data_IF_380089177467
#
_entry.id   IF_380089177467
#
_cell.length_a   1.000
_cell.length_b   1.000
_cell.length_c   1.000
_cell.angle_alpha   90.00
_cell.angle_beta   90.00
_cell.angle_gamma   90.00
#
_symmetry.space_group_name_H-M   'P 1'
#
loop_
_entity.id
_entity.type
_entity.pdbx_description
1 polymer ?
#
# COMPACT_ATOMS: atom_id res chain seq x y z
N UNK A 1 -10.17 -18.44 2.67
CA UNK A 1 -10.09 -17.65 4.27
C UNK A 1 -11.20 -16.42 4.50
N UNK A 2 -12.25 -16.42 5.30
CA UNK A 2 -12.65 -15.81 5.07
C UNK A 2 -12.52 -14.53 6.14
N UNK A 3 -11.68 -13.17 5.73
CA UNK A 3 -11.42 -12.30 7.07
C UNK A 3 -12.82 -11.90 7.45
N UNK A 4 -13.22 -11.40 8.23
CA UNK A 4 -13.73 -10.90 9.55
C UNK A 4 -13.16 -9.42 9.77
N UNK A 5 -14.44 -8.48 9.04
CA UNK A 5 -13.92 -7.06 8.97
C UNK A 5 -14.45 -6.52 10.56
N UNK A 6 -13.33 -5.88 11.25
CA UNK A 6 -13.46 -5.79 12.50
C UNK A 6 -14.19 -4.00 12.45
N UNK A 7 -15.15 -3.39 12.95
CA UNK A 7 -16.00 -2.05 13.12
C UNK A 7 -14.56 -0.88 13.27
N UNK A 8 -14.83 -0.18 12.23
CA UNK A 8 -14.11 1.06 12.00
C UNK A 8 -15.16 2.39 12.78
N UNK A 9 -14.15 2.72 13.99
CA UNK A 9 -15.12 3.56 14.59
C UNK A 9 -15.08 5.13 13.71
N UNK A 10 -16.42 5.38 12.89
CA UNK A 10 -17.03 5.76 12.28
C UNK A 10 -16.35 7.68 12.45
N UNK A 11 -15.69 8.01 11.68
CA UNK A 11 -15.12 9.69 11.93
C UNK A 11 -15.07 9.50 10.00
N UNK A 12 -15.71 10.27 9.13
CA UNK A 12 -15.43 10.52 7.88
C UNK A 12 -14.32 9.88 6.77
N UNK A 13 -14.98 9.09 5.70
CA UNK A 13 -14.32 8.91 4.40
C UNK A 13 -12.90 8.09 4.49
N UNK A 14 -12.95 6.62 5.36
CA UNK A 14 -12.27 6.09 4.07
C UNK A 14 -12.99 5.01 3.77
N UNK A 15 -12.51 5.22 1.79
CA UNK A 15 -13.29 4.18 0.99
C UNK A 15 -12.39 2.75 1.02
N UNK A 16 -11.83 1.91 2.30
CA UNK A 16 -11.66 1.09 2.07
C UNK A 16 -12.32 0.13 3.09
N UNK A 17 -12.41 -1.57 3.01
CA UNK A 17 -13.00 -2.56 3.35
C UNK A 17 -11.77 -3.25 3.91
N UNK A 18 -11.13 -3.56 5.10
CA UNK A 18 -10.02 -3.45 5.52
C UNK A 18 -10.18 -4.62 6.95
N UNK A 19 -9.62 -5.90 7.20
CA UNK A 19 -10.12 -6.92 8.22
C UNK A 19 -9.43 -6.01 9.68
N UNK A 20 -8.63 -4.96 9.41
CA UNK A 20 -8.24 -4.80 11.00
C UNK A 20 -6.95 -3.15 11.00
N UNK A 21 -7.65 -2.49 11.64
CA UNK A 21 -7.14 -1.08 10.95
C UNK A 21 -5.62 -1.50 12.25
N UNK A 22 -5.81 -1.33 13.08
CA UNK A 22 -4.80 -1.65 14.13
C UNK A 22 -3.08 -2.00 14.12
N UNK A 23 -3.58 -3.01 12.97
CA UNK A 23 -2.20 -3.56 12.41
C UNK A 23 -1.31 -2.34 11.70
N UNK A 24 -1.80 -1.30 11.34
CA UNK A 24 -1.13 -0.40 10.38
C UNK A 24 -0.10 -0.23 10.74
N UNK A 25 0.50 0.14 11.93
CA UNK A 25 2.13 0.63 12.50
C UNK A 25 2.66 -0.33 12.05
N UNK A 26 2.48 -2.08 12.52
CA UNK A 26 2.86 -3.07 12.03
C UNK A 26 3.32 -3.42 10.68
N UNK A 27 2.12 -3.20 10.08
CA UNK A 27 2.43 -3.42 8.52
C UNK A 27 3.49 -2.34 7.95
N UNK A 28 3.89 -0.84 8.68
CA UNK A 28 4.58 -0.13 7.91
C UNK A 28 5.98 0.29 8.48
N UNK A 29 5.72 -1.42 9.66
CA UNK A 29 7.93 -1.63 9.84
C UNK A 29 8.23 -2.39 8.58
N UNK A 30 7.18 -3.69 8.22
CA UNK A 30 7.33 -4.16 7.54
C UNK A 30 7.58 -4.20 5.54
N UNK A 31 6.99 -2.84 5.63
CA UNK A 31 7.02 -2.24 4.38
C UNK A 31 8.11 -1.74 4.27
N UNK A 32 8.74 -1.22 5.15
CA UNK A 32 10.43 -0.70 5.19
C UNK A 32 11.14 -1.36 5.26
N UNK A 33 11.17 -3.10 5.39
CA UNK A 33 12.37 -3.77 5.38
C UNK A 33 11.86 -4.26 4.33
N UNK A 34 10.74 -4.28 3.60
CA UNK A 34 10.57 -4.86 1.77
C UNK A 34 10.85 -3.81 0.58
N UNK A 35 11.32 -2.95 1.44
CA UNK A 35 11.84 -1.56 0.60
C UNK A 35 12.90 -1.21 0.11
N UNK A 36 13.62 -2.07 1.69
CA UNK A 36 15.43 -2.66 1.29
C UNK A 36 15.58 -3.69 0.30
N UNK A 37 14.91 -4.72 0.65
CA UNK A 37 14.53 -6.13 -0.60
C UNK A 37 14.19 -5.86 -1.75
N UNK A 38 13.53 -4.37 -1.80
CA UNK A 38 12.91 -4.57 -3.62
C UNK A 38 13.78 -3.37 -4.00
N UNK A 39 15.11 -2.74 -4.46
CA UNK A 39 15.74 -1.90 -4.66
C UNK A 39 15.44 -1.79 -6.42
N UNK A 40 15.18 -2.53 -7.13
CA UNK A 40 14.54 -2.09 -8.50
C UNK A 40 13.39 -1.10 -8.45
N UNK A 41 12.23 -1.21 -7.50
CA UNK A 41 11.10 -0.43 -7.67
C UNK A 41 11.96 0.76 -6.70
N UNK A 42 12.67 0.75 -5.62
CA UNK A 42 13.19 1.97 -5.37
C UNK A 42 13.77 2.83 -5.81
N UNK A 43 14.98 2.39 -7.26
CA UNK A 43 15.97 2.84 -7.79
C UNK A 43 14.57 3.36 -9.37
N UNK A 44 13.50 2.76 -9.54
CA UNK A 44 12.23 3.18 -10.93
C UNK A 44 11.46 4.24 -9.74
N UNK A 45 11.56 4.22 -8.26
CA UNK A 45 10.56 5.30 -7.67
C UNK A 45 11.34 6.79 -8.02
N UNK A 46 12.64 6.50 -7.69
CA UNK A 46 13.89 7.90 -7.48
C UNK A 46 13.82 8.57 -8.96
N UNK A 47 14.11 7.59 -9.94
CA UNK A 47 14.27 7.85 -11.70
C UNK A 47 13.29 9.08 -11.62
N UNK A 48 11.99 8.59 -11.75
CA UNK A 48 10.53 9.09 -12.12
C UNK A 48 10.13 9.99 -11.63
N UNK A 49 10.53 10.05 -9.70
CA UNK A 49 10.06 11.20 -9.06
C UNK A 49 9.69 12.45 -9.63
N UNK A 50 11.05 13.51 -10.63
CA UNK A 50 10.58 14.81 -10.95
C UNK A 50 9.49 14.41 -12.23
N UNK A 51 9.63 13.05 -12.98
CA UNK A 51 8.96 13.58 -13.88
C UNK A 51 7.25 13.42 -13.65
N UNK A 52 7.25 12.95 -13.04
CA UNK A 52 5.83 12.04 -12.17
C UNK A 52 5.19 11.59 -13.96
N UNK A 53 5.45 10.92 -13.99
CA UNK A 53 5.37 10.21 -15.24
C UNK A 53 3.55 9.68 -15.35
N UNK A 54 3.05 9.47 -14.41
CA UNK A 54 1.75 8.65 -13.66
C UNK A 54 0.54 9.49 -13.55
N UNK A 55 0.87 10.81 -13.35
CA UNK A 55 0.06 12.33 -12.68
C UNK A 55 -1.24 12.32 -13.58
N UNK A 56 -2.51 12.30 -13.20
CA UNK A 56 -3.77 11.95 -13.26
C UNK A 56 -4.10 10.56 -14.08
N UNK A 57 -3.55 10.22 -13.70
CA UNK A 57 -3.67 8.27 -14.16
C UNK A 57 -4.80 7.96 -13.01
N UNK A 58 -5.76 6.93 -13.65
CA UNK A 58 -6.50 5.85 -12.72
C UNK A 58 -5.99 4.72 -12.35
N UNK A 59 -5.84 4.12 -11.85
CA UNK A 59 -5.42 3.01 -11.21
C UNK A 59 -5.88 1.88 -10.44
N UNK A 60 -6.54 1.07 -11.44
CA UNK A 60 -7.12 0.10 -10.73
C UNK A 60 -6.41 -1.66 -10.53
N UNK A 61 -6.05 -1.94 -9.60
CA UNK A 61 -5.39 -3.14 -9.14
C UNK A 61 -6.18 -4.84 -8.52
N UNK A 62 -5.88 -5.31 -9.43
CA UNK A 62 -6.11 -7.27 -8.78
C UNK A 62 -5.18 -7.71 -8.76
N UNK A 63 -4.40 -7.48 -7.48
CA UNK A 63 -3.09 -8.49 -7.06
C UNK A 63 -2.95 -8.90 -5.67
N UNK A 64 -2.36 -9.86 -5.39
CA UNK A 64 -2.50 -9.93 -3.80
C UNK A 64 -2.01 -8.89 -2.89
N UNK A 65 -3.10 -8.47 -2.32
CA UNK A 65 -2.58 -7.59 -0.98
C UNK A 65 -1.39 -7.68 0.10
N UNK A 66 -0.32 -8.02 -0.57
CA UNK A 66 0.79 -8.25 0.50
C UNK A 66 2.01 -6.94 0.87
N UNK A 67 2.52 -7.22 1.69
CA UNK A 67 3.90 -6.08 1.34
C UNK A 67 4.15 -5.71 0.59
N UNK A 68 5.14 -6.58 -0.05
CA UNK A 68 5.25 -6.39 -1.61
C UNK A 68 5.07 -5.67 -2.07
N UNK A 69 3.28 -5.96 -2.60
CA UNK A 69 2.55 -5.10 -3.69
C UNK A 69 2.29 -3.31 -2.78
N UNK A 70 2.47 -3.44 -1.64
CA UNK A 70 2.43 -2.65 -0.73
C UNK A 70 3.43 -1.29 -0.87
N UNK A 71 4.83 -1.75 -1.43
CA UNK A 71 5.77 -1.09 -2.25
C UNK A 71 5.47 -0.75 -3.17
N UNK A 72 4.86 -1.34 -4.04
CA UNK A 72 4.55 -0.94 -5.45
C UNK A 72 3.20 0.00 -5.92
N UNK A 73 2.84 0.43 -4.67
CA UNK A 73 1.82 1.21 -4.40
C UNK A 73 2.41 2.45 -3.86
#
# INVERSE_FOLDING_TARGET
MNAVLKPQSSSAAHDSAIADLSLADWGRKEIRIAETEMPGLMAIRSEYAASQPLKGARITGSLHMTIQTAVLI
#
